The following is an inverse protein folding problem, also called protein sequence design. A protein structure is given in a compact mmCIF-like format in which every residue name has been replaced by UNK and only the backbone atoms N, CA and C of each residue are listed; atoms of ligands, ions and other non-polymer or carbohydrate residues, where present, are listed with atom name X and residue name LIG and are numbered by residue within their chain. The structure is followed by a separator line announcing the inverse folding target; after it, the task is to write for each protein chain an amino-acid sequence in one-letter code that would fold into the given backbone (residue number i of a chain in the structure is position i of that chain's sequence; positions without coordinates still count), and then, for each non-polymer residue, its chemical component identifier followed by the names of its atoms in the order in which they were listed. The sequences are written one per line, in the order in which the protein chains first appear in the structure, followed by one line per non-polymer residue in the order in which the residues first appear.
data_IF_943881189554
#
_entry.id   IF_943881189554
#
_cell.length_a   1.000
_cell.length_b   1.000
_cell.length_c   1.000
_cell.angle_alpha   90.00
_cell.angle_beta   90.00
_cell.angle_gamma   90.00
#
_symmetry.space_group_name_H-M   'P 1'
#
loop_
_entity.id
_entity.type
_entity.pdbx_description
1 polymer ?
#
# COMPACT_ATOMS: atom_id res chain seq x y z
N UNK A 1 10.26 10.84 7.15
CA UNK A 1 9.15 10.05 7.71
C UNK A 1 8.33 10.47 9.26
N UNK A 2 7.34 10.48 9.21
CA UNK A 2 6.52 11.29 10.37
C UNK A 2 5.33 10.70 10.74
N UNK A 3 5.38 10.62 12.06
CA UNK A 3 4.03 10.15 12.84
C UNK A 3 2.84 10.97 12.50
N UNK A 4 1.61 10.36 12.30
CA UNK A 4 0.44 11.46 11.78
C UNK A 4 -0.35 11.52 13.17
N UNK A 5 -0.34 10.49 14.57
CA UNK A 5 -1.01 10.06 15.11
C UNK A 5 -2.06 9.10 14.42
N UNK A 6 -2.15 8.87 13.39
CA UNK A 6 -2.94 7.78 12.28
C UNK A 6 -2.09 6.90 11.86
N UNK A 7 -1.18 7.13 11.05
CA UNK A 7 -0.29 6.06 10.18
C UNK A 7 0.82 7.16 10.14
N UNK A 8 1.74 5.97 9.42
CA UNK A 8 3.31 6.47 9.68
C UNK A 8 3.36 7.08 8.04
N UNK A 9 3.51 8.14 7.77
CA UNK A 9 4.27 8.82 6.58
C UNK A 9 5.43 8.96 6.17
N UNK A 10 5.89 8.59 4.95
CA UNK A 10 7.37 9.51 4.50
C UNK A 10 7.10 9.60 3.06
N UNK A 11 7.56 10.98 3.36
CA UNK A 11 7.31 11.77 2.17
C UNK A 11 9.05 11.98 1.66
N UNK A 12 8.92 11.92 -0.08
CA UNK A 12 10.24 12.26 -0.34
C UNK A 12 10.24 13.83 -0.56
N UNK A 13 11.99 14.12 -0.54
CA UNK A 13 12.69 15.73 -0.61
C UNK A 13 11.86 15.83 -2.00
N UNK A 14 11.28 17.14 -2.39
CA UNK A 14 10.73 17.74 -3.29
C UNK A 14 12.09 17.73 -4.93
N UNK A 15 13.57 17.92 -4.36
CA UNK A 15 14.73 17.50 -5.54
C UNK A 15 14.77 15.95 -5.76
N UNK A 16 14.14 15.39 -5.13
CA UNK A 16 14.43 13.62 -5.56
C UNK A 16 13.11 13.23 -6.25
N UNK A 17 12.83 13.58 -7.12
CA UNK A 17 11.51 13.02 -7.94
C UNK A 17 11.52 11.29 -8.16
N UNK A 18 11.00 10.45 -7.77
CA UNK A 18 10.20 9.73 -8.22
C UNK A 18 9.30 8.87 -8.91
N UNK A 19 9.83 8.42 -9.92
CA UNK A 19 8.36 8.27 -10.88
C UNK A 19 7.97 7.07 -11.28
N UNK A 20 6.40 6.62 -11.41
CA UNK A 20 6.18 5.39 -12.54
C UNK A 20 5.66 5.45 -13.54
N UNK A 21 5.78 4.46 -14.51
CA UNK A 21 4.72 4.56 -15.62
C UNK A 21 4.75 3.11 -16.02
N UNK A 22 3.71 2.55 -17.16
CA UNK A 22 3.47 1.45 -17.75
C UNK A 22 2.30 0.72 -17.08
N UNK A 23 2.12 -0.68 -17.44
CA UNK A 23 1.35 -1.69 -16.36
C UNK A 23 -0.39 -0.63 -17.26
N UNK A 24 -1.31 -0.51 -15.98
CA UNK A 24 -2.48 -0.52 -16.40
C UNK A 24 -2.48 1.38 -16.47
N UNK A 25 -1.50 1.99 -15.99
CA UNK A 25 -1.40 3.64 -16.31
C UNK A 25 -1.10 4.02 -17.95
N UNK A 26 -2.23 4.71 -18.39
CA UNK A 26 -1.57 5.55 -19.66
C UNK A 26 -0.48 6.98 -18.94
N UNK A 27 -0.51 7.36 -18.09
CA UNK A 27 0.66 8.11 -17.74
C UNK A 27 1.41 7.77 -16.90
N UNK A 28 2.77 8.95 -16.76
CA UNK A 28 3.55 8.73 -15.78
C UNK A 28 2.81 9.54 -14.23
N UNK A 29 3.16 8.81 -13.11
CA UNK A 29 2.44 9.07 -12.01
C UNK A 29 3.87 9.59 -11.29
N UNK A 30 3.64 10.63 -10.08
CA UNK A 30 4.91 10.97 -9.35
C UNK A 30 4.55 10.47 -7.85
N UNK A 31 5.51 10.19 -6.80
CA UNK A 31 5.52 9.29 -5.38
C UNK A 31 5.41 10.62 -4.85
N UNK A 32 4.13 10.27 -3.88
CA UNK A 32 3.96 11.67 -3.05
C UNK A 32 3.96 11.09 -1.27
N UNK A 33 3.49 10.07 -1.16
CA UNK A 33 3.39 9.66 -0.14
C UNK A 33 3.42 7.97 -0.15
N UNK A 34 4.70 7.17 0.85
CA UNK A 34 4.76 5.97 1.05
C UNK A 34 3.84 6.20 2.63
N UNK A 35 3.17 5.38 2.39
CA UNK A 35 2.13 4.77 4.06
C UNK A 35 2.47 3.73 4.38
N UNK A 36 2.07 3.48 5.45
CA UNK A 36 2.02 2.68 6.58
C UNK A 36 1.06 1.83 7.39
N UNK A 37 0.21 0.44 6.94
CA UNK A 37 -1.03 0.27 7.82
C UNK A 37 -0.26 -1.24 8.20
N UNK A 38 -0.70 -1.40 9.42
CA UNK A 38 -0.22 -2.32 10.56
C UNK A 38 -1.25 -2.60 11.30
N UNK A 39 -1.59 -3.84 11.90
CA UNK A 39 -2.44 -4.83 13.10
C UNK A 39 -1.86 -4.65 14.11
N UNK A 40 -2.16 -4.89 15.06
CA UNK A 40 -2.13 -5.64 16.58
C UNK A 40 -1.98 -7.05 16.42
N UNK A 41 -2.59 -7.53 15.56
CA UNK A 41 -1.72 -8.96 15.49
C UNK A 41 -0.94 -9.18 13.86
N UNK A 42 -0.50 -10.55 13.93
CA UNK A 42 0.58 -10.92 12.39
C UNK A 42 -0.73 -11.44 10.99
N UNK A 43 -2.24 -11.33 11.60
CA UNK A 43 -3.12 -11.90 10.50
C UNK A 43 -4.14 -10.92 10.42
N UNK A 44 -4.22 -9.34 11.33
CA UNK A 44 -5.15 -8.57 11.02
C UNK A 44 -4.19 -7.49 10.70
N UNK A 45 -3.92 -6.54 9.64
CA UNK A 45 -2.99 -5.44 9.45
C UNK A 45 -3.12 -4.65 8.01
N UNK A 46 -3.48 -5.42 6.73
CA UNK A 46 -3.72 -5.28 6.04
C UNK A 46 -4.95 -4.43 5.27
N UNK A 47 -5.38 -3.96 4.68
CA UNK A 47 -6.69 -2.81 4.30
C UNK A 47 -7.21 -4.49 3.10
N UNK A 48 -5.91 -4.56 2.42
CA UNK A 48 -6.74 -5.71 1.16
C UNK A 48 -6.50 -6.78 1.79
N UNK A 49 -7.40 -7.83 1.47
CA UNK A 49 -7.44 -9.22 1.81
C UNK A 49 -7.22 -10.18 0.57
N UNK A 50 -6.28 -11.40 0.51
CA UNK A 50 -6.46 -11.71 -0.66
C UNK A 50 -7.12 -13.58 -0.01
N UNK A 51 -7.85 -13.83 -0.59
CA UNK A 51 -9.18 -14.99 -0.48
C UNK A 51 -10.16 -14.90 1.09
N UNK A 52 -9.75 -13.34 1.51
CA UNK A 52 -10.34 -13.82 2.76
C UNK A 52 -9.33 -13.18 3.91
N UNK A 53 -7.80 -13.53 3.12
CA UNK A 53 -7.05 -13.89 4.43
C UNK A 53 -6.44 -12.02 4.53
N UNK A 54 -5.94 -11.65 5.77
CA UNK A 54 -5.12 -10.25 5.85
C UNK A 54 -3.65 -10.72 6.32
N UNK A 55 -2.80 -9.86 5.61
CA UNK A 55 -1.36 -9.71 6.06
C UNK A 55 -1.43 -9.20 7.84
N UNK A 56 0.06 -8.79 8.33
CA UNK A 56 0.83 -8.41 9.42
C UNK A 56 0.30 -7.25 9.27
N UNK A 57 0.77 -6.42 7.79
CA UNK A 57 0.14 -4.51 7.08
C UNK A 57 0.49 -4.76 5.89
N UNK A 58 0.40 -3.51 5.76
CA UNK A 58 0.38 -3.27 4.35
C UNK A 58 1.25 -1.99 3.81
N UNK A 59 2.26 -1.57 3.02
CA UNK A 59 2.37 -0.42 2.44
C UNK A 59 1.84 0.17 1.37
N UNK A 60 1.66 1.68 1.37
CA UNK A 60 0.86 1.98 0.06
C UNK A 60 1.86 2.58 -0.26
N UNK A 61 2.54 2.65 -1.87
CA UNK A 61 2.76 4.00 -2.40
C UNK A 61 2.20 4.52 -2.94
N UNK A 62 1.69 5.85 -2.51
CA UNK A 62 0.53 6.87 -3.46
C UNK A 62 1.27 7.67 -4.68
N UNK A 63 0.72 7.77 -5.55
CA UNK A 63 1.28 8.85 -6.58
C UNK A 63 0.33 9.34 -7.31
N UNK A 64 0.80 10.89 -7.92
CA UNK A 64 -0.49 11.43 -8.55
C UNK A 64 0.53 11.99 -10.10
N UNK A 65 -1.01 11.70 -11.07
CA UNK A 65 -0.67 12.28 -12.33
C UNK A 65 0.22 13.20 -12.50
N UNK A 66 1.08 13.71 -12.42
CA UNK A 66 1.76 15.18 -12.74
C UNK A 66 1.92 15.54 -13.93
N UNK A 67 1.79 14.85 -15.12
CA UNK A 67 1.32 14.99 -16.33
C UNK A 67 0.00 15.64 -16.63
N UNK A 68 -1.16 15.32 -16.33
CA UNK A 68 -2.44 16.26 -15.83
C UNK A 68 -2.44 17.44 -14.87
N UNK A 69 -1.72 17.20 -13.78
CA UNK A 69 -2.18 17.72 -12.82
C UNK A 69 -0.93 18.55 -12.13
N UNK A 70 -1.04 20.04 -11.83
CA UNK A 70 0.05 20.76 -11.00
C UNK A 70 0.49 20.13 -10.07
N UNK A 71 -0.66 19.36 -9.03
CA UNK A 71 0.19 18.65 -7.61
C UNK A 71 -1.23 17.79 -7.01
N UNK A 72 -0.41 16.76 -6.29
CA UNK A 72 -1.08 16.02 -5.57
C UNK A 72 -2.63 16.75 -5.25
N UNK A 73 -3.07 17.38 -4.67
CA UNK A 73 -3.96 18.25 -4.07
C UNK A 73 -5.30 18.53 -5.12
N UNK A 74 -5.10 18.70 -6.16
CA UNK A 74 -5.57 19.03 -7.76
C UNK A 74 -5.82 17.42 -8.02
N UNK A 75 -4.76 16.35 -8.14
CA UNK A 75 -5.06 15.25 -8.68
C UNK A 75 -5.98 14.48 -8.00
N UNK A 76 -5.55 14.55 -6.62
CA UNK A 76 -6.36 13.40 -5.73
C UNK A 76 -7.92 13.49 -5.84
N UNK A 77 -8.91 14.68 -6.43
CA UNK A 77 -9.74 14.98 -6.59
C UNK A 77 -10.64 14.66 -7.83
N UNK A 78 -9.50 14.31 -8.60
CA UNK A 78 -9.86 14.56 -10.08
C UNK A 78 -9.70 12.94 -11.07
N UNK A 79 -10.48 12.50 -12.28
CA UNK A 79 -10.08 11.57 -13.01
C UNK A 79 -8.68 11.63 -13.03
N UNK A 80 -8.56 9.64 -13.39
CA UNK A 80 -6.84 9.65 -13.68
C UNK A 80 -6.05 10.20 -12.38
N UNK A 81 -6.69 10.45 -11.26
CA UNK A 81 -5.76 11.87 -10.40
C UNK A 81 -4.33 10.77 -9.80
N UNK A 82 -4.77 9.71 -9.21
CA UNK A 82 -4.00 8.74 -8.23
C UNK A 82 -3.56 7.37 -9.06
N UNK A 83 -2.67 6.58 -8.63
CA UNK A 83 -2.04 5.63 -8.84
C UNK A 83 -1.66 5.21 -7.38
N UNK A 84 -2.09 3.67 -7.07
CA UNK A 84 -1.76 3.50 -5.41
C UNK A 84 -1.10 2.23 -5.51
N UNK A 85 0.46 1.67 -5.45
CA UNK A 85 0.91 0.70 -5.46
C UNK A 85 0.64 0.33 -3.91
N UNK A 86 0.05 -0.62 -3.23
CA UNK A 86 0.23 -1.70 -2.43
C UNK A 86 0.86 -2.78 -2.18
N UNK A 87 1.31 -2.90 -1.31
CA UNK A 87 2.72 -4.08 -0.88
C UNK A 87 2.37 -4.80 0.32
N UNK A 88 1.81 -5.69 0.58
CA UNK A 88 1.68 -6.55 1.86
C UNK A 88 2.87 -6.68 2.27
N UNK A 89 2.90 -6.70 3.45
CA UNK A 89 3.77 -6.57 4.86
C UNK A 89 3.74 -8.40 5.26
N UNK A 90 4.82 -9.14 5.48
CA UNK A 90 4.65 -10.62 5.84
C UNK A 90 5.67 -10.77 7.00
N UNK A 91 5.89 -11.35 8.32
CA UNK A 91 6.77 -11.44 8.81
C UNK A 91 7.60 -12.81 8.52
N UNK A 92 8.75 -12.48 8.26
CA UNK A 92 9.90 -13.03 8.61
C UNK A 92 11.46 -12.85 9.31
N UNK A 93 12.02 -14.41 9.11
CA UNK A 93 13.55 -14.07 9.63
C UNK A 93 13.96 -13.14 9.18
N UNK A 94 14.24 -12.72 8.00
CA UNK A 94 14.88 -11.30 7.32
C UNK A 94 13.87 -10.54 6.81
N UNK A 95 14.39 -8.96 6.77
CA UNK A 95 13.44 -8.11 6.60
C UNK A 95 14.31 -8.01 5.27
N UNK A 96 13.38 -6.98 4.18
CA UNK A 96 13.83 -6.46 2.93
C UNK A 96 14.67 -5.20 3.32
N UNK A 97 15.73 -4.92 2.76
CA UNK A 97 16.59 -3.73 2.68
C UNK A 97 16.06 -2.39 3.13
N UNK A 98 15.13 -1.67 2.23
CA UNK A 98 14.59 -1.25 2.48
C UNK A 98 13.80 -0.83 3.62
N UNK A 99 12.76 -1.78 4.37
CA UNK A 99 12.43 -1.77 5.53
C UNK A 99 13.07 -1.85 7.07
N UNK A 100 14.58 -2.09 6.39
CA UNK A 100 15.58 -2.69 7.45
C UNK A 100 16.38 -0.77 7.62
N UNK A 101 16.20 -0.09 7.07
CA UNK A 101 16.63 0.80 7.11
C UNK A 101 15.45 2.04 7.60
N UNK A 102 14.68 2.15 7.02
CA UNK A 102 13.48 3.09 7.67
C UNK A 102 12.88 2.42 9.06
N UNK A 103 12.97 0.99 9.48
CA UNK A 103 11.99 1.12 10.84
C UNK A 103 13.96 0.43 11.55
N UNK A 104 14.54 0.59 11.18
CA UNK A 104 15.92 0.71 12.37
C UNK A 104 15.28 0.95 14.09
N UNK A 105 16.26 0.89 14.95
CA UNK A 105 15.86 1.33 16.04
C UNK A 105 15.82 2.86 16.00
N UNK A 106 16.78 3.38 15.36
CA UNK A 106 16.84 5.02 15.85
C UNK A 106 16.11 5.57 15.10
N UNK A 107 15.72 5.24 13.70
CA UNK A 107 14.79 5.97 13.40
C UNK A 107 13.13 5.36 13.76
N UNK A 108 12.82 4.54 14.08
CA UNK A 108 11.62 4.05 14.94
C UNK A 108 11.11 5.28 16.35
N UNK A 109 12.18 5.00 17.14
CA UNK A 109 12.08 5.82 18.74
C UNK A 109 11.90 7.12 18.74
N UNK A 110 12.62 7.82 17.22
CA UNK A 110 12.48 9.28 16.89
C UNK A 110 10.63 9.66 16.77
N UNK A 111 10.22 8.45 16.15
CA UNK A 111 8.98 9.26 15.76
C UNK A 111 7.47 8.12 16.50
N UNK A 112 8.22 7.58 18.11
CA UNK A 112 7.02 7.49 19.01
C UNK A 112 5.46 7.83 19.00
N UNK A 113 5.36 9.37 18.96
CA UNK A 113 4.46 10.12 19.12
C UNK A 113 3.72 11.04 18.17
N UNK A 114 2.65 10.84 18.02
CA UNK A 114 1.83 12.01 16.94
C UNK A 114 2.90 13.30 17.18
N UNK A 115 2.74 13.70 16.14
CA UNK A 115 3.49 14.69 15.35
C UNK A 115 5.03 14.92 15.23
N UNK A 116 5.68 13.51 15.96
CA UNK A 116 6.72 13.64 15.64
C UNK A 116 7.63 13.06 14.31
N UNK A 117 8.64 13.60 13.83
CA UNK A 117 9.08 13.48 12.58
C UNK A 117 10.39 13.26 12.47
N UNK A 118 10.80 12.22 11.94
CA UNK A 118 12.70 12.19 11.56
C UNK A 118 12.99 12.35 9.69
N UNK A 119 14.25 12.96 9.99
CA UNK A 119 14.51 12.72 8.38
C UNK A 119 15.47 11.50 8.28
N UNK A 120 15.12 10.90 7.62
CA UNK A 120 15.59 9.52 6.70
C UNK A 120 16.30 9.47 5.56
N UNK A 121 17.56 9.39 5.47
CA UNK A 121 18.81 10.01 4.54
C UNK A 121 19.15 8.46 3.86
N UNK A 122 19.73 8.30 2.39
CA UNK A 122 19.90 7.08 1.95
C UNK A 122 19.25 5.95 1.63
N UNK A 123 17.90 6.17 1.46
CA UNK A 123 16.67 5.00 1.00
C UNK A 123 16.81 4.97 -0.53
N UNK A 124 16.57 3.83 -0.61
CA UNK A 124 16.35 3.51 -2.07
C UNK A 124 15.14 3.01 -2.34
N UNK A 125 13.95 3.80 -2.84
CA UNK A 125 12.29 3.38 -3.30
C UNK A 125 12.34 2.50 -4.01
N UNK A 126 13.67 1.80 -4.50
CA UNK A 126 13.38 0.29 -5.49
C UNK A 126 13.36 -0.18 -4.47
N UNK A 127 14.05 -0.25 -3.60
CA UNK A 127 14.32 -1.84 -3.23
C UNK A 127 12.70 -2.11 -2.11
N UNK A 128 11.85 -1.24 -2.35
CA UNK A 128 10.56 -1.88 -1.45
C UNK A 128 10.26 -2.11 -2.61
N UNK A 129 10.03 -2.39 -3.71
CA UNK A 129 9.15 -3.56 -4.54
C UNK A 129 10.03 -4.64 -4.40
N UNK A 130 8.76 -5.82 -4.64
CA UNK A 130 9.16 -7.48 -4.26
C UNK A 130 9.57 -7.78 -5.51
N UNK A 131 10.33 -8.72 -5.54
CA UNK A 131 10.97 -9.11 -6.76
C UNK A 131 9.81 -9.77 -7.95
N UNK A 132 8.74 -9.33 -8.46
CA UNK A 132 8.02 -9.94 -9.32
C UNK A 132 7.19 -8.13 -10.08
N UNK A 133 7.10 -8.88 -11.13
CA UNK A 133 6.15 -8.45 -11.80
C UNK A 133 4.66 -8.55 -12.13
N UNK A 134 4.05 -9.10 -11.67
CA UNK A 134 2.90 -9.87 -11.39
C UNK A 134 1.93 -8.80 -10.21
N UNK A 135 1.28 -8.35 -10.13
CA UNK A 135 0.16 -7.76 -9.94
C UNK A 135 -1.36 -7.77 -10.26
N UNK A 136 -2.18 -7.50 -9.23
CA UNK A 136 -3.39 -7.11 -9.71
C UNK A 136 -3.91 -5.74 -9.39
N UNK A 137 -4.82 -5.31 -10.24
CA UNK A 137 -5.27 -4.09 -10.70
C UNK A 137 -6.87 -3.82 -10.79
N UNK A 138 -7.32 -2.84 -10.34
CA UNK A 138 -8.61 -2.28 -10.13
C UNK A 138 -9.01 -0.76 -9.84
N UNK A 139 -9.74 -0.36 -10.30
CA UNK A 139 -10.44 0.99 -9.86
C UNK A 139 -11.32 1.19 -8.54
N UNK A 140 -10.67 2.06 -7.25
CA UNK A 140 -11.03 2.14 -6.29
C UNK A 140 -10.94 3.62 -5.63
N UNK A 141 -11.11 3.83 -4.91
CA UNK A 141 -10.65 5.38 -3.66
C UNK A 141 -9.65 5.32 -2.95
N UNK A 142 -9.05 6.68 -2.09
CA UNK A 142 -8.30 6.38 -1.01
C UNK A 142 -8.90 5.53 -0.09
N UNK A 143 -8.02 5.08 1.06
CA UNK A 143 -8.65 4.75 2.24
C UNK A 143 -8.69 5.77 3.35
N UNK A 144 -8.10 6.64 3.46
CA UNK A 144 -8.27 7.97 4.74
C UNK A 144 -9.42 9.05 3.92
N UNK A 145 -10.42 9.83 4.66
CA UNK A 145 -10.79 10.31 4.14
C UNK A 145 -10.15 11.76 3.59
N UNK A 146 -11.02 12.42 2.57
CA UNK A 146 -12.09 12.24 2.20
C UNK A 146 -12.25 10.88 1.23
N UNK A 147 -11.36 9.94 1.21
CA UNK A 147 -11.98 8.95 0.41
C UNK A 147 -12.43 9.26 -1.17
N UNK A 148 -11.95 9.95 -1.81
CA UNK A 148 -11.99 10.27 -3.12
C UNK A 148 -12.16 8.62 -4.29
N UNK A 149 -12.93 8.60 -5.18
CA UNK A 149 -13.16 7.67 -5.84
C UNK A 149 -11.95 8.04 -6.94
N UNK A 150 -10.63 8.30 -7.29
CA UNK A 150 -9.59 8.33 -8.28
C UNK A 150 -8.38 7.95 -8.42
N UNK A 151 -8.64 6.70 -7.15
CA UNK A 151 -6.78 5.72 -7.31
C UNK A 151 -7.22 4.71 -8.36
N UNK A 152 -6.64 4.37 -8.92
CA UNK A 152 -6.16 2.87 -9.43
C UNK A 152 -5.34 2.27 -8.99
N UNK A 153 -5.76 1.07 -8.02
CA UNK A 153 -4.79 0.11 -7.48
C UNK A 153 -4.33 -0.66 -8.00
N UNK A 154 -2.66 -0.26 -7.62
CA UNK A 154 -1.94 -1.73 -8.45
C UNK A 154 -1.82 -2.48 -7.12
N UNK A 155 -1.93 -3.91 -6.94
CA UNK A 155 -1.46 -4.82 -6.02
C UNK A 155 -0.55 -5.78 -6.27
N UNK A 156 0.69 -5.94 -5.86
CA UNK A 156 1.82 -6.57 -5.82
C UNK A 156 1.84 -7.88 -5.53
N UNK A 157 1.69 -9.02 -6.22
CA UNK A 157 1.56 -10.34 -6.19
C UNK A 157 2.38 -10.92 -5.21
N UNK A 158 3.74 -10.25 -4.45
CA UNK A 158 4.60 -10.72 -3.63
C UNK A 158 4.65 -10.13 -2.13
N UNK A 159 4.73 -10.24 -0.87
CA UNK A 159 4.90 -9.49 -0.34
C UNK A 159 6.07 -8.89 0.03
N UNK A 160 6.64 -7.89 0.71
CA UNK A 160 7.76 -7.49 1.26
C UNK A 160 7.70 -7.85 3.09
N UNK A 161 9.06 -8.97 3.16
CA UNK A 161 9.53 -9.23 4.40
C UNK A 161 9.81 -8.02 5.59
N UNK A 162 9.16 -7.84 6.64
CA UNK A 162 9.99 -7.59 7.87
C UNK A 162 10.06 -8.48 8.93
N UNK A 163 10.91 -8.42 9.82
CA UNK A 163 11.20 -9.25 10.88
C UNK A 163 9.73 -9.02 11.99
N UNK A 164 10.03 -10.02 13.18
CA UNK A 164 8.67 -9.41 13.88
C UNK A 164 9.51 -8.45 14.92
N UNK A 165 10.24 -8.11 14.96
CA UNK A 165 11.20 -7.18 15.84
C UNK A 165 10.63 -5.89 15.43
N UNK A 166 10.40 -5.44 14.08
CA UNK A 166 10.29 -4.72 13.44
C UNK A 166 8.80 -4.40 13.62
N UNK A 167 7.95 -5.25 13.64
CA UNK A 167 6.43 -5.22 13.32
C UNK A 167 6.35 -5.16 14.73
N UNK A 168 7.01 -5.48 16.09
CA UNK A 168 6.46 -4.99 17.16
C UNK A 168 6.83 -3.58 17.38
N UNK A 169 8.19 -3.09 16.82
CA UNK A 169 8.37 -1.75 16.69
C UNK A 169 7.62 -0.69 16.61
N UNK A 170 6.86 -1.21 15.18
CA UNK A 170 5.11 -0.32 14.73
C UNK A 170 4.07 -0.41 15.70
N UNK A 171 4.02 -1.63 16.33
CA UNK A 171 3.01 -1.05 17.06
C UNK A 171 2.72 -0.31 18.33
N UNK A 172 4.51 -0.41 19.16
CA UNK A 172 4.49 0.65 19.91
C UNK A 172 4.49 1.85 19.78
N UNK A 173 4.42 2.15 18.06
CA UNK A 173 4.05 3.38 18.22
C UNK A 173 2.78 3.79 18.41
N UNK A 174 2.84 5.97 19.23
CA UNK A 174 0.92 6.34 19.58
C UNK A 174 0.70 7.09 18.72
N UNK A 175 -0.52 7.11 18.62
CA UNK A 175 -1.68 7.83 18.01
C UNK A 175 -1.43 9.51 18.90
N UNK A 176 -1.20 8.67 20.05
CA UNK A 176 -1.45 10.34 20.90
C UNK A 176 0.21 11.05 21.11
N UNK A 177 0.09 11.86 22.12
CA UNK A 177 1.22 12.76 22.33
C UNK A 177 1.85 12.05 24.05
N UNK A 178 3.23 12.96 23.96
CA UNK A 178 3.58 11.76 25.28
C UNK A 178 3.00 12.11 26.51
N UNK A 179 2.00 13.52 26.42
CA UNK A 179 1.30 13.74 27.90
C UNK A 179 0.32 13.22 28.42
N UNK A 180 -0.23 11.99 27.05
CA UNK A 180 -1.54 11.60 26.80
C UNK A 180 -1.79 9.84 27.43
N UNK A 181 -2.52 9.01 27.44
CA UNK A 181 -2.59 7.92 27.27
C UNK A 181 -2.03 7.15 26.64
N UNK A 182 -0.78 6.77 26.09
CA UNK A 182 -0.38 5.74 25.49
C UNK A 182 -1.78 5.10 24.63
N UNK A 183 -1.88 4.92 23.44
CA UNK A 183 -2.84 4.53 22.03
C UNK A 183 -1.69 3.75 20.91
N UNK A 184 -1.85 2.69 21.00
CA UNK A 184 -1.21 1.90 20.18
C UNK A 184 -1.66 2.40 18.71
N UNK A 185 -1.12 2.55 17.43
CA UNK A 185 -1.02 2.93 16.30
C UNK A 185 -2.05 1.92 15.17
N UNK A 186 -1.35 0.76 16.28
CA UNK A 186 -1.86 -0.68 15.39
C UNK A 186 -3.20 -0.53 14.75
N UNK A 187 -3.38 -1.11 13.98
CA UNK A 187 -5.08 -1.44 13.57
C UNK A 187 -5.43 -0.11 12.99
N UNK A 188 -4.68 0.48 12.55
CA UNK A 188 -5.00 1.66 11.61
C UNK A 188 -5.52 1.24 9.62
N UNK A 189 -6.78 0.17 9.97
CA UNK A 189 -6.68 -0.05 8.28
C UNK A 189 -8.38 0.48 8.49
N UNK A 190 -8.73 0.46 6.88
CA UNK A 190 -9.85 0.76 6.69
C UNK A 190 -10.71 -1.02 6.90
N UNK A 191 -11.92 -1.23 6.57
CA UNK A 191 -12.50 -2.59 6.68
C UNK A 191 -12.67 -2.80 5.00
N UNK A 192 -12.27 -3.92 4.74
CA UNK A 192 -12.74 -4.05 2.92
C UNK A 192 -14.36 -3.43 2.61
N UNK A 193 -14.60 -3.01 1.07
CA UNK A 193 -15.60 -2.80 1.17
C UNK A 193 -16.32 -3.14 -0.14
N UNK A 194 -17.41 -3.54 -0.54
CA UNK A 194 -18.27 -4.09 -1.74
C UNK A 194 -17.44 -3.99 -2.96
N UNK A 195 -17.20 -5.19 -3.30
CA UNK A 195 -16.68 -5.27 -4.95
C UNK A 195 -17.69 -3.80 -6.24
N UNK A 196 -18.99 -4.09 -5.66
CA UNK A 196 -19.89 -3.23 -6.61
C UNK A 196 -19.57 -3.68 -7.97
N UNK A 197 -19.74 -5.06 -8.54
CA UNK A 197 -19.00 -4.97 -9.90
C UNK A 197 -18.16 -4.27 -10.95
N UNK A 198 -16.91 -3.51 -9.64
CA UNK A 198 -16.04 -3.36 -10.41
C UNK A 198 -14.62 -4.37 -11.19
N UNK A 199 -14.67 -4.41 -11.95
CA UNK A 199 -13.47 -5.23 -12.77
C UNK A 199 -12.16 -5.42 -11.95
N UNK A 200 -11.81 -6.70 -11.72
CA UNK A 200 -10.41 -6.73 -11.29
C UNK A 200 -9.72 -7.19 -12.56
N UNK A 201 -8.46 -6.48 -12.80
CA UNK A 201 -7.60 -7.14 -13.67
C UNK A 201 -6.38 -7.64 -13.23
N UNK A 202 -5.55 -8.56 -13.93
CA UNK A 202 -4.39 -8.82 -13.31
C UNK A 202 -3.61 -9.33 -14.57
N UNK A 203 -2.10 -9.02 -14.97
CA UNK A 203 -1.13 -9.46 -15.80
C UNK A 203 -0.29 -11.14 -15.12
N UNK A 204 -1.34 -11.46 -14.36
CA UNK A 204 -0.79 -13.07 -13.77
C UNK A 204 -1.43 -14.30 -14.58
N UNK A 205 -0.57 -14.90 -15.01
CA UNK A 205 -0.75 -16.00 -16.38
C UNK A 205 -0.86 -17.37 -15.10
N UNK A 206 -2.19 -17.83 -14.87
CA UNK A 206 -2.54 -18.52 -14.19
C UNK A 206 -2.82 -20.56 -14.70
N UNK A 207 -2.29 -19.99 -16.08
CA UNK A 207 -2.15 -21.57 -16.66
C UNK A 207 -0.87 -22.03 -16.54
N UNK A 208 0.01 -21.17 -16.03
CA UNK A 208 1.28 -21.77 -15.56
C UNK A 208 1.40 -22.13 -14.42
N UNK A 209 1.01 -23.25 -13.85
CA UNK A 209 1.43 -24.03 -12.89
C UNK A 209 2.41 -24.11 -12.47
N UNK A 210 2.89 -22.86 -11.54
CA UNK A 210 4.64 -23.68 -10.49
C UNK A 210 3.93 -24.71 -9.42
N UNK A 211 4.81 -25.61 -9.35
CA UNK A 211 4.83 -26.86 -8.67
C UNK A 211 4.51 -26.71 -6.67
N UNK A 212 4.29 -25.42 -6.76
CA UNK A 212 3.96 -25.01 -4.85
C UNK A 212 3.03 -24.14 -4.86
N UNK A 213 1.98 -23.99 -5.44
CA UNK A 213 0.79 -23.11 -4.73
C UNK A 213 -0.32 -23.67 -4.32
N UNK A 214 -0.81 -23.86 -2.71
CA UNK A 214 -2.36 -24.73 -2.17
C UNK A 214 -2.94 -24.38 -2.55
N UNK A 215 -3.75 -23.01 -3.01
CA UNK A 215 -4.58 -22.34 -3.25
C UNK A 215 -5.07 -21.95 -4.86
N UNK A 216 -4.87 -23.37 -5.49
CA UNK A 216 -5.50 -23.20 -6.99
C UNK A 216 -6.92 -23.44 -7.30
N UNK A 217 -7.73 -22.39 -6.44
CA UNK A 217 -8.94 -22.31 -6.83
C UNK A 217 -9.34 -21.77 -8.24
N UNK A 218 -8.98 -22.08 -9.51
CA UNK A 218 -9.28 -20.67 -10.37
C UNK A 218 -10.83 -21.11 -10.38
N UNK A 219 -11.71 -20.42 -9.84
CA UNK A 219 -12.91 -19.94 -10.41
C UNK A 219 -13.21 -19.11 -11.76
N UNK A 220 -13.21 -20.23 -12.87
CA UNK A 220 -13.73 -19.42 -14.41
C UNK A 220 -14.71 -18.15 -14.41
N UNK A 221 -14.02 -17.26 -14.69
CA UNK A 221 -14.34 -16.27 -15.18
C UNK A 221 -15.11 -16.28 -16.16
N UNK A 222 -16.94 -15.78 -15.58
CA UNK A 222 -17.66 -16.09 -17.28
C UNK A 222 -18.00 -14.57 -16.85
N UNK A 223 -17.76 -14.09 -18.22
CA UNK A 223 -18.48 -13.22 -18.92
C UNK A 223 -20.16 -13.59 -19.36
N UNK A 224 -20.94 -13.19 -18.43
CA UNK A 224 -22.53 -12.71 -19.76
C UNK A 224 -22.88 -11.57 -20.62
N UNK A 225 -22.59 -11.05 -20.82
CA UNK A 225 -22.85 -10.46 -22.22
C UNK A 225 -24.95 -10.04 -21.90
N UNK A 226 -25.17 -9.08 -21.82
CA UNK A 226 -26.41 -8.82 -21.93
C UNK A 226 -26.83 -8.25 -23.14
N UNK A 227 -27.76 -9.68 -23.78
CA UNK A 227 -28.04 -9.65 -24.80
C UNK A 227 -29.19 -8.23 -25.21
N UNK A 228 -29.59 -7.63 -24.49
CA UNK A 228 -30.21 -6.52 -25.21
C UNK A 228 -29.58 -5.09 -25.22
N UNK A 229 -29.60 -4.33 -26.06
CA UNK A 229 -29.23 -3.13 -26.80
C UNK A 229 -28.89 -3.51 -28.15
N UNK A 230 -29.10 -4.29 -29.01
CA UNK A 230 -28.93 -3.91 -30.51
C UNK A 230 -30.57 -4.02 -30.97
N UNK A 231 -31.51 -2.60 -30.81
CA UNK A 231 -32.43 -2.14 -32.11
C UNK A 231 -31.74 -0.95 -32.51
#
# INVERSE_FOLDING_TARGET
MYNTGRHVSLRLDKEHLVNISGGPMTYSHRLEEIRLHFGSEDGQGSEHLLNGQAFSGEVQLIHYNHELYTNYTEAAKSPNGLVIVSIFMKIAEASNSFLNRMLNRDTITRITYKNDAYLLTGLNIEEIYPETSSFITYEGSMTIPPCFETATWILMNKPVYLTRMQMHSLRLLSQNQPSQIFLSMSDNVRPVQPLNNRCIRTNINFSMQGKDCPNNRVQKLQYRVNEWLLK
#
